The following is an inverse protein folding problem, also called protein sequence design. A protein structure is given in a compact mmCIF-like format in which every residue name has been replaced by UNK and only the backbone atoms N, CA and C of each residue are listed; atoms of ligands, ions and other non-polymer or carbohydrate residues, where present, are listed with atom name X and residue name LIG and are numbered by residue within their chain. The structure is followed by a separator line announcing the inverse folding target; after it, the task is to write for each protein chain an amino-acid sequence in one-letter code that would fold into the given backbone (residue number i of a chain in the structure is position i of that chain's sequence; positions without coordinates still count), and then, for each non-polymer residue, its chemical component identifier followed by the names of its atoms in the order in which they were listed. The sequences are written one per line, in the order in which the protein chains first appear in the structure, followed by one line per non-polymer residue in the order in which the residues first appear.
data_IF_137333412640
#
_entry.id   IF_137333412640
#
_cell.length_a   1.000
_cell.length_b   1.000
_cell.length_c   1.000
_cell.angle_alpha   90.00
_cell.angle_beta   90.00
_cell.angle_gamma   90.00
#
_symmetry.space_group_name_H-M   'P 1'
#
loop_
_entity.id
_entity.type
_entity.pdbx_description
1 polymer ?
#
# COMPACT_ATOMS: atom_id res chain seq x y z
N UNK A 1 17.88 2.48 17.67
CA UNK A 1 18.73 1.76 16.81
C UNK A 1 18.16 0.13 16.37
N UNK A 2 16.79 -0.11 15.79
CA UNK A 2 15.99 -0.89 15.14
C UNK A 2 17.09 -1.70 14.44
N UNK A 3 17.49 -3.31 15.05
CA UNK A 3 18.65 -3.93 14.35
C UNK A 3 17.96 -4.24 12.72
N UNK A 4 19.05 -4.36 11.99
CA UNK A 4 18.53 -4.90 10.35
C UNK A 4 18.01 -6.06 10.41
N UNK A 5 18.31 -6.95 11.15
CA UNK A 5 17.67 -8.37 11.32
C UNK A 5 15.97 -8.50 11.70
N UNK A 6 15.50 -7.28 12.36
CA UNK A 6 14.18 -6.93 12.79
C UNK A 6 13.34 -6.28 11.43
N UNK A 7 13.76 -5.80 10.42
CA UNK A 7 13.16 -4.95 9.32
C UNK A 7 13.61 -5.86 8.10
N UNK A 8 14.40 -7.23 8.27
CA UNK A 8 14.32 -7.83 7.57
C UNK A 8 13.06 -8.74 7.85
N UNK A 9 12.76 -9.37 8.37
CA UNK A 9 11.62 -10.59 9.45
C UNK A 9 10.68 -9.31 8.84
N UNK A 10 9.97 -8.41 8.79
CA UNK A 10 8.87 -7.70 8.59
C UNK A 10 8.83 -7.65 6.58
N UNK A 11 9.58 -7.34 6.53
CA UNK A 11 9.17 -7.94 4.59
C UNK A 11 9.01 -9.12 4.66
N UNK A 12 9.99 -10.11 5.23
CA UNK A 12 9.53 -11.25 5.20
C UNK A 12 8.04 -11.84 5.19
N UNK A 13 7.79 -11.21 6.52
CA UNK A 13 6.54 -11.31 6.82
C UNK A 13 5.36 -10.93 5.90
N UNK A 14 5.65 -9.87 5.66
CA UNK A 14 4.73 -8.94 4.22
C UNK A 14 4.86 -9.94 3.26
N UNK A 15 6.10 -10.55 2.46
CA UNK A 15 6.16 -11.03 1.12
C UNK A 15 5.12 -12.47 1.64
N UNK A 16 4.75 -12.66 2.27
CA UNK A 16 3.94 -13.97 3.15
C UNK A 16 3.15 -13.93 3.09
N UNK A 17 2.32 -12.55 3.32
CA UNK A 17 0.82 -12.14 3.95
C UNK A 17 0.51 -11.77 2.01
N UNK A 18 1.52 -10.92 1.39
CA UNK A 18 0.69 -10.66 0.27
C UNK A 18 0.78 -11.87 -1.00
N UNK A 19 1.64 -12.86 -0.61
CA UNK A 19 1.28 -13.70 -1.62
C UNK A 19 -0.20 -14.83 -1.02
N UNK A 20 -0.39 -14.70 0.50
CA UNK A 20 -1.96 -15.54 0.75
C UNK A 20 -2.68 -14.28 0.13
N UNK A 21 -2.62 -13.34 0.01
CA UNK A 21 -3.60 -12.33 -0.38
C UNK A 21 -4.17 -12.62 -1.92
N UNK A 22 -3.00 -12.75 -2.85
CA UNK A 22 -3.05 -13.05 -4.39
C UNK A 22 -3.65 -14.16 -4.08
N UNK A 23 -3.18 -15.38 -3.77
CA UNK A 23 -3.56 -16.52 -3.49
C UNK A 23 -5.37 -16.16 -3.07
N UNK A 24 -5.72 -15.84 -2.11
CA UNK A 24 -7.29 -15.23 -1.57
C UNK A 24 -7.88 -14.62 -2.46
N UNK A 25 -7.34 -13.73 -3.64
CA UNK A 25 -7.94 -13.06 -4.51
C UNK A 25 -8.12 -14.19 -5.71
N UNK A 26 -7.54 -15.02 -6.04
CA UNK A 26 -7.78 -16.02 -7.20
C UNK A 26 -8.65 -16.69 -7.10
N UNK A 27 -8.75 -17.34 -5.02
CA UNK A 27 -9.91 -18.03 -4.80
C UNK A 27 -11.31 -17.64 -4.57
N UNK A 28 -11.19 -16.41 -5.07
CA UNK A 28 -12.82 -15.19 -5.00
C UNK A 28 -12.97 -14.97 -3.11
N UNK A 29 -12.07 -15.06 -2.34
CA UNK A 29 -12.19 -14.58 -1.17
C UNK A 29 -11.60 -13.21 -0.77
N UNK A 30 -12.26 -12.32 -1.18
CA UNK A 30 -11.96 -10.71 -1.71
C UNK A 30 -11.27 -9.93 0.06
N UNK A 31 -12.83 -10.35 0.83
CA UNK A 31 -13.19 -10.24 2.09
C UNK A 31 -11.99 -10.68 3.12
N UNK A 32 -11.51 -12.18 3.18
CA UNK A 32 -10.12 -12.94 3.49
C UNK A 32 -9.32 -12.04 3.40
N UNK A 33 -8.95 -11.56 2.49
CA UNK A 33 -7.60 -11.08 1.37
C UNK A 33 -7.61 -9.27 2.14
N UNK A 34 -8.47 -8.83 2.21
CA UNK A 34 -8.74 -7.17 2.91
C UNK A 34 -8.39 -7.59 4.35
N UNK A 35 -9.29 -8.75 5.15
CA UNK A 35 -8.66 -8.87 6.77
C UNK A 35 -7.42 -8.95 7.03
N UNK A 36 -6.88 -9.53 6.12
CA UNK A 36 -5.27 -9.98 6.13
C UNK A 36 -4.24 -8.76 6.00
N UNK A 37 -4.70 -7.61 4.81
CA UNK A 37 -3.88 -6.65 4.58
C UNK A 37 -4.10 -5.40 6.15
N UNK A 38 -5.61 -5.31 6.24
CA UNK A 38 -5.78 -4.50 7.52
C UNK A 38 -4.83 -4.82 9.17
N UNK A 39 -5.38 -6.41 9.08
CA UNK A 39 -4.70 -7.34 10.69
C UNK A 39 -3.16 -6.74 10.54
N UNK A 40 -2.36 -6.73 9.23
CA UNK A 40 -0.90 -6.41 9.09
C UNK A 40 -0.62 -4.99 9.05
N UNK A 41 -1.29 -4.37 8.99
CA UNK A 41 -1.57 -2.54 8.93
C UNK A 41 -1.70 -2.77 10.48
N UNK A 42 -2.35 -2.97 10.76
CA UNK A 42 -2.54 -2.98 12.49
C UNK A 42 -1.56 -3.31 13.03
N UNK A 43 -1.15 -4.22 12.99
CA UNK A 43 -0.12 -4.78 14.11
C UNK A 43 1.68 -4.28 13.47
N UNK A 44 1.97 -3.77 12.44
CA UNK A 44 2.97 -3.41 11.65
C UNK A 44 2.82 -1.89 11.56
N UNK A 45 2.13 -0.69 11.45
CA UNK A 45 2.03 0.36 11.30
C UNK A 45 1.57 0.98 12.31
N UNK A 46 0.50 0.20 13.28
CA UNK A 46 -0.21 0.73 14.22
C UNK A 46 -1.61 1.62 13.72
N UNK A 47 -1.87 1.27 12.49
CA UNK A 47 -3.31 1.91 11.80
C UNK A 47 -3.78 0.92 11.07
N UNK A 48 -5.22 0.82 11.13
CA UNK A 48 -6.22 0.55 10.07
C UNK A 48 -6.47 1.24 8.42
N UNK A 49 -6.98 0.13 8.06
CA UNK A 49 -6.64 1.29 6.25
C UNK A 49 -8.35 2.06 6.75
N UNK A 50 -9.23 1.48 7.71
CA UNK A 50 -10.21 2.67 7.80
C UNK A 50 -9.75 3.79 8.12
N UNK A 51 -8.94 3.88 9.07
CA UNK A 51 -8.13 5.10 9.69
C UNK A 51 -7.41 6.08 8.25
N UNK A 52 -6.58 5.00 8.06
CA UNK A 52 -5.59 5.61 6.57
C UNK A 52 -6.86 6.31 5.52
N UNK A 53 -7.68 6.00 4.84
CA UNK A 53 -8.71 6.32 4.20
C UNK A 53 -9.43 7.57 4.90
N UNK A 54 -10.13 7.55 6.02
CA UNK A 54 -10.45 8.50 6.62
C UNK A 54 -10.27 9.80 6.68
N UNK A 55 -8.56 9.98 6.42
CA UNK A 55 -7.24 11.34 6.51
C UNK A 55 -7.62 12.11 4.91
N UNK A 56 -8.40 13.58 5.33
CA UNK A 56 -8.83 13.87 4.11
C UNK A 56 -7.79 15.19 3.45
N UNK A 57 -6.83 15.17 4.55
CA UNK A 57 -5.48 16.55 4.24
C UNK A 57 -4.45 15.92 4.83
N UNK A 58 -3.47 16.23 3.82
CA UNK A 58 -1.89 15.45 3.95
C UNK A 58 -1.88 14.17 4.63
N UNK A 59 -2.21 13.35 4.04
CA UNK A 59 -1.88 12.34 4.53
C UNK A 59 -0.55 12.34 5.37
N UNK A 60 0.22 12.36 4.58
CA UNK A 60 2.08 12.15 4.69
C UNK A 60 2.38 12.48 5.87
N UNK A 61 1.89 13.98 6.21
CA UNK A 61 2.66 14.65 7.09
C UNK A 61 1.71 14.55 8.55
N UNK A 62 0.17 13.63 8.15
CA UNK A 62 -0.54 13.38 9.44
C UNK A 62 0.27 12.09 9.81
N UNK A 63 0.81 11.16 8.87
CA UNK A 63 1.24 9.95 9.08
C UNK A 63 2.68 10.17 10.35
N UNK A 64 3.69 11.26 9.50
CA UNK A 64 4.68 11.26 9.90
C UNK A 64 4.52 11.62 11.74
N UNK A 65 3.55 12.51 12.22
CA UNK A 65 3.44 13.62 13.17
C UNK A 65 2.78 12.74 13.99
N UNK A 66 1.81 11.89 13.52
CA UNK A 66 0.47 11.41 14.24
C UNK A 66 1.24 9.89 14.79
N UNK A 67 1.81 9.15 13.68
CA UNK A 67 2.18 8.00 13.42
C UNK A 67 3.02 7.70 13.46
N UNK A 68 4.36 8.23 13.66
CA UNK A 68 6.02 8.35 13.88
C UNK A 68 6.35 7.57 12.77
N UNK A 69 5.65 8.18 11.47
CA UNK A 69 5.87 6.83 10.20
C UNK A 69 7.45 7.38 10.06
N UNK A 70 8.30 6.14 9.62
CA UNK A 70 9.77 6.49 8.80
C UNK A 70 9.07 6.04 7.27
N UNK A 71 10.45 6.12 6.46
CA UNK A 71 10.75 6.09 5.23
C UNK A 71 10.29 4.47 4.54
N UNK A 72 10.63 3.46 5.95
CA UNK A 72 10.53 2.32 6.22
C UNK A 72 9.00 1.45 6.28
N UNK A 73 8.13 2.42 6.86
CA UNK A 73 6.72 2.02 7.50
C UNK A 73 6.51 2.51 5.92
N UNK A 74 6.44 3.58 5.00
CA UNK A 74 6.22 3.95 4.33
C UNK A 74 6.11 2.75 3.14
N UNK A 75 7.22 2.16 3.08
CA UNK A 75 7.80 1.06 1.85
C UNK A 75 6.33 0.25 2.36
N UNK A 76 6.21 0.10 3.27
CA UNK A 76 5.14 -1.23 3.78
C UNK A 76 3.71 -0.80 3.46
N UNK A 77 3.50 0.58 3.75
CA UNK A 77 2.38 0.96 3.66
C UNK A 77 2.20 1.11 1.91
N UNK A 78 2.91 1.47 1.14
CA UNK A 78 3.42 1.31 -0.15
C UNK A 78 2.49 0.09 -1.15
N UNK A 79 3.29 -1.14 -0.40
CA UNK A 79 3.00 -2.64 -0.82
C UNK A 79 1.44 -2.98 -0.31
N UNK A 80 1.32 -2.68 0.91
CA UNK A 80 -0.21 -2.95 1.31
C UNK A 80 -0.99 -1.92 0.88
N UNK A 81 -1.34 -0.72 0.54
CA UNK A 81 -2.14 -0.15 -0.18
C UNK A 81 -2.05 -0.41 -1.85
N UNK A 82 -1.39 -1.13 -2.31
CA UNK A 82 -1.03 -1.59 -3.89
C UNK A 82 -2.28 -2.59 -3.76
N UNK A 83 -1.81 -3.53 -2.88
CA UNK A 83 -2.53 -4.84 -2.98
C UNK A 83 -3.91 -4.45 -2.72
N UNK A 84 -4.31 -3.57 -1.93
CA UNK A 84 -5.30 -3.66 -2.02
C UNK A 84 -6.57 -2.61 -3.22
N UNK A 85 -5.86 -2.00 -3.64
CA UNK A 85 -6.24 -1.34 -4.76
C UNK A 85 -6.43 -2.44 -5.70
N UNK A 86 -5.68 -3.91 -6.12
CA UNK A 86 -5.39 -4.92 -7.07
C UNK A 86 -6.80 -5.19 -6.34
N UNK A 87 -7.38 -5.44 -5.16
CA UNK A 87 -8.79 -6.19 -4.93
C UNK A 87 -10.04 -5.43 -5.29
N UNK A 88 -9.53 -3.87 -5.33
CA UNK A 88 -10.35 -3.34 -5.35
C UNK A 88 -10.11 -2.14 -6.54
N UNK A 89 -10.12 -2.27 -7.84
CA UNK A 89 -9.44 -1.46 -8.70
C UNK A 89 -10.67 0.00 -8.72
N UNK A 90 -11.68 -0.20 -8.32
CA UNK A 90 -12.25 0.82 -8.86
C UNK A 90 -12.27 2.12 -7.83
N UNK A 91 -11.80 1.66 -6.54
CA UNK A 91 -12.02 2.87 -5.58
C UNK A 91 -11.08 4.07 -6.11
N UNK A 92 -11.87 4.82 -6.58
CA UNK A 92 -11.22 6.11 -6.85
C UNK A 92 -10.55 6.96 -5.67
N UNK A 93 -11.16 6.63 -4.30
CA UNK A 93 -10.36 7.68 -3.06
C UNK A 93 -9.08 6.45 -2.48
N UNK A 94 -9.27 4.99 -2.74
CA UNK A 94 -8.32 4.33 -2.54
C UNK A 94 -6.60 4.18 -3.23
N UNK A 95 -7.49 4.67 -4.73
CA UNK A 95 -6.10 4.63 -5.61
C UNK A 95 -5.50 6.48 -5.28
N UNK A 96 -6.44 7.32 -5.23
CA UNK A 96 -5.69 8.66 -4.72
C UNK A 96 -4.28 8.62 -3.87
N UNK A 97 -5.23 8.08 -2.78
CA UNK A 97 -4.38 7.90 -1.36
C UNK A 97 -2.67 6.89 -1.64
N UNK A 98 -3.23 6.00 -2.57
CA UNK A 98 -1.98 4.65 -2.67
C UNK A 98 -1.13 5.86 -3.55
N UNK A 99 -1.53 6.65 -4.38
CA UNK A 99 -0.58 7.34 -5.60
C UNK A 99 0.24 8.49 -4.51
N UNK A 100 -0.41 8.91 -3.93
CA UNK A 100 0.15 9.67 -2.75
C UNK A 100 1.01 9.19 -2.06
N UNK A 101 1.32 7.84 -1.49
CA UNK A 101 2.57 7.11 -0.87
C UNK A 101 3.78 6.95 -2.08
N UNK A 102 3.28 6.29 -3.02
CA UNK A 102 3.41 6.21 -4.09
C UNK A 102 4.57 7.10 -4.35
N UNK A 103 4.05 8.54 -4.91
CA UNK A 103 4.91 9.55 -5.18
C UNK A 103 5.43 10.57 -3.82
N UNK A 104 5.46 10.37 -2.31
CA UNK A 104 5.97 10.55 -1.53
C UNK A 104 7.65 9.77 -1.74
N UNK A 105 7.58 8.25 -1.60
CA UNK A 105 8.73 7.75 -2.00
C UNK A 105 9.56 7.73 -3.07
N UNK A 106 9.02 8.17 -3.96
CA UNK A 106 9.80 8.36 -5.57
C UNK A 106 10.73 9.59 -5.03
N UNK A 107 10.06 10.52 -4.57
CA UNK A 107 11.13 11.90 -4.00
C UNK A 107 11.63 11.67 -3.29
N UNK A 108 11.93 10.73 -1.99
CA UNK A 108 12.46 10.61 -0.68
C UNK A 108 13.65 9.10 -0.49
N UNK A 109 13.21 8.00 -1.49
CA UNK A 109 13.94 6.87 -1.82
C UNK A 109 14.30 6.78 -3.03
N UNK A 110 15.74 6.66 -3.49
CA UNK A 110 16.21 6.59 -4.68
C UNK A 110 16.33 5.53 -4.73
N UNK A 111 16.19 4.28 -4.20
CA UNK A 111 16.57 2.71 -4.64
C UNK A 111 15.81 1.83 -5.46
N UNK A 112 14.47 2.24 -5.14
CA UNK A 112 13.21 1.60 -5.90
C UNK A 112 12.47 2.46 -6.74
N UNK A 113 13.13 3.21 -7.71
CA UNK A 113 12.09 4.04 -8.25
C UNK A 113 12.14 3.35 -9.83
N UNK A 114 12.51 2.67 -10.15
CA UNK A 114 11.69 2.04 -11.30
C UNK A 114 10.71 0.76 -10.99
N UNK A 115 10.55 -0.03 -10.18
CA UNK A 115 9.23 -0.64 -10.16
C UNK A 115 8.41 0.18 -9.54
N UNK A 116 8.62 1.40 -8.82
CA UNK A 116 7.64 2.53 -8.57
C UNK A 116 7.08 2.95 -9.19
N UNK A 117 7.62 3.38 -10.60
CA UNK A 117 7.24 4.23 -11.70
C UNK A 117 5.97 3.05 -12.35
N UNK A 118 6.57 2.06 -12.36
CA UNK A 118 5.47 1.04 -12.96
C UNK A 118 4.79 1.15 -12.35
N UNK A 119 4.53 0.97 -10.82
CA UNK A 119 3.19 1.08 -10.56
C UNK A 119 2.55 1.58 -10.45
N UNK A 120 3.36 3.27 -10.67
CA UNK A 120 2.72 4.34 -10.75
C UNK A 120 1.93 4.47 -12.33
N UNK A 121 2.55 4.12 -13.46
CA UNK A 121 2.03 4.09 -14.50
C UNK A 121 0.87 2.67 -14.73
N UNK A 122 1.01 1.89 -14.22
CA UNK A 122 0.09 0.56 -13.85
C UNK A 122 -1.79 1.20 -13.28
N UNK A 123 -1.26 2.09 -11.81
CA UNK A 123 -2.35 2.61 -11.75
C UNK A 123 -3.04 3.64 -12.27
N UNK A 124 -2.25 4.66 -12.99
CA UNK A 124 -3.09 5.73 -13.98
C UNK A 124 -3.32 5.05 -15.35
N UNK A 125 -2.82 4.54 -15.81
CA UNK A 125 -3.07 3.58 -17.15
C UNK A 125 -4.77 2.60 -17.16
N UNK A 126 -4.76 2.11 -15.67
CA UNK A 126 -5.92 1.32 -15.64
C UNK A 126 -7.41 1.99 -15.38
N UNK A 127 -6.73 3.49 -15.97
CA UNK A 127 -7.84 4.63 -16.62
C UNK A 127 -7.74 4.85 -18.22
N UNK A 128 -7.37 3.95 -18.44
CA UNK A 128 -7.06 4.32 -20.51
C UNK A 128 -8.34 3.15 -20.76
N UNK A 129 -7.93 1.89 -20.14
CA UNK A 129 -8.82 0.80 -20.87
C UNK A 129 -10.66 0.89 -20.63
N UNK A 130 -10.83 1.40 -19.31
CA UNK A 130 -12.46 1.84 -19.01
C UNK A 130 -13.14 2.38 -19.88
N UNK A 131 -11.71 3.82 -20.29
CA UNK A 131 -12.58 4.52 -21.10
C UNK A 131 -12.86 4.52 -23.00
N UNK A 132 -12.29 2.74 -23.16
CA UNK A 132 -12.50 2.39 -24.41
C UNK A 132 -13.21 1.32 -24.55
N UNK A 133 -14.31 0.84 -23.73
CA UNK A 133 -15.15 -0.16 -23.48
C UNK A 133 -16.35 0.27 -23.28
N UNK A 134 -16.70 1.96 -23.37
CA UNK A 134 -18.29 2.19 -23.66
C UNK A 134 -18.83 2.47 -24.97
#
# INVERSE_FOLDING_TARGET
MIRKDYIQRYFDELAKVLAAVLQLKNDLKPVEAESKLNDFSIDYLGISFEKILAIKNNLIGYLIKENNFTLDHFKILEDLLYHKHLLNPNDNHLKKITLEVLNHLTENDSDYSLERNNRIKQIIDDNYIENTKN
#
